data_IF_816408767394
#
_entry.id   IF_816408767394
#
_cell.length_a   1.000
_cell.length_b   1.000
_cell.length_c   1.000
_cell.angle_alpha   90.00
_cell.angle_beta   90.00
_cell.angle_gamma   90.00
#
_symmetry.space_group_name_H-M   'P 1'
#
loop_
_entity.id
_entity.type
_entity.pdbx_description
1 polymer ?
#
# COMPACT_ATOMS: atom_id res chain seq x y z
N UNK A 1 4.31 -12.88 5.82
CA UNK A 1 4.88 -14.25 5.91
C UNK A 1 4.43 -15.17 4.26
N UNK A 2 5.27 -16.22 4.37
CA UNK A 2 5.58 -16.92 2.73
C UNK A 2 5.25 -16.48 1.65
N UNK A 3 5.79 -14.99 1.64
CA UNK A 3 5.78 -14.40 0.38
C UNK A 3 4.81 -14.03 -0.30
N UNK A 4 3.34 -13.88 0.42
CA UNK A 4 1.79 -13.90 -0.18
C UNK A 4 1.42 -12.99 0.79
N UNK A 5 0.29 -11.76 0.05
CA UNK A 5 -0.46 -10.76 0.49
C UNK A 5 -1.54 -11.27 0.62
N UNK A 6 -2.55 -11.18 1.43
CA UNK A 6 -3.70 -11.49 1.73
C UNK A 6 -4.13 -10.68 2.45
N UNK A 7 -5.94 -10.33 2.06
CA UNK A 7 -6.93 -9.77 2.15
C UNK A 7 -8.43 -10.76 2.82
N UNK A 8 -8.90 -9.69 3.81
CA UNK A 8 -10.20 -10.71 4.64
C UNK A 8 -11.02 -9.18 4.68
N UNK A 9 -12.00 -9.20 3.67
CA UNK A 9 -12.89 -8.31 4.19
C UNK A 9 -13.90 -8.31 5.42
N UNK A 10 -14.55 -6.94 5.79
CA UNK A 10 -15.09 -6.71 7.29
C UNK A 10 -14.06 -7.88 8.84
N UNK A 11 -12.90 -7.66 8.70
CA UNK A 11 -12.02 -8.33 9.33
C UNK A 11 -10.80 -7.25 9.56
N UNK A 12 -11.11 -7.44 11.18
CA UNK A 12 -9.77 -6.44 11.56
C UNK A 12 -8.49 -7.36 12.42
N UNK A 13 -7.66 -7.16 12.45
CA UNK A 13 -6.61 -8.13 13.22
C UNK A 13 -6.76 -7.32 14.58
N UNK A 14 -6.97 -7.85 15.94
CA UNK A 14 -6.44 -7.34 16.95
C UNK A 14 -5.05 -6.71 17.51
N UNK A 15 -4.10 -7.33 16.70
CA UNK A 15 -2.62 -7.17 16.84
C UNK A 15 -1.91 -6.95 15.63
N UNK A 16 -2.67 -6.34 14.96
CA UNK A 16 -2.21 -5.46 13.90
C UNK A 16 -1.13 -4.65 14.13
N UNK A 17 -0.13 -4.37 13.26
CA UNK A 17 1.11 -3.74 13.53
C UNK A 17 0.58 -2.00 12.80
N UNK A 18 -0.38 -1.94 12.06
CA UNK A 18 -0.96 -0.28 11.64
C UNK A 18 -2.50 -0.50 11.47
N UNK A 19 -3.05 0.39 11.98
CA UNK A 19 -4.46 0.48 11.10
C UNK A 19 -4.64 1.83 10.16
N UNK A 20 -4.97 1.62 9.26
CA UNK A 20 -4.65 2.82 8.30
C UNK A 20 -6.32 3.12 7.65
N UNK A 21 -7.14 4.28 7.94
CA UNK A 21 -8.07 4.65 7.66
C UNK A 21 -8.02 5.38 6.80
N UNK A 22 -8.68 5.32 5.65
CA UNK A 22 -8.83 6.30 4.09
C UNK A 22 -10.03 6.18 3.42
N UNK A 23 -10.34 6.81 2.58
CA UNK A 23 -11.07 7.07 1.71
C UNK A 23 -10.84 6.07 0.50
N UNK A 24 -11.70 5.34 -0.14
CA UNK A 24 -11.33 4.80 -1.90
C UNK A 24 -11.07 5.61 -2.77
N UNK A 25 -11.46 6.72 -2.92
CA UNK A 25 -10.80 7.88 -4.21
C UNK A 25 -9.34 8.06 -3.05
N UNK A 26 -9.31 8.01 -2.40
CA UNK A 26 -7.55 8.55 -2.09
C UNK A 26 -6.62 7.39 -2.37
N UNK A 27 -7.46 6.07 -1.72
CA UNK A 27 -6.45 5.08 -1.70
C UNK A 27 -6.52 4.65 -3.69
N UNK A 28 -7.16 5.20 -4.43
CA UNK A 28 -7.15 5.03 -6.14
C UNK A 28 -5.85 6.38 -6.02
N UNK A 29 -6.27 7.57 -6.43
CA UNK A 29 -5.07 8.59 -6.30
C UNK A 29 -3.46 8.24 -5.93
N UNK A 30 -3.56 6.91 -4.93
CA UNK A 30 -2.06 6.91 -4.45
C UNK A 30 -1.33 5.60 -5.23
N UNK A 31 -2.59 4.69 -5.59
CA UNK A 31 -2.17 3.61 -6.83
C UNK A 31 -1.96 4.15 -7.83
N UNK A 32 -2.77 5.35 -8.47
CA UNK A 32 -2.22 5.64 -9.68
C UNK A 32 -1.12 6.81 -9.77
N UNK A 33 -0.31 7.28 -8.73
CA UNK A 33 0.65 8.11 -8.17
C UNK A 33 0.46 9.29 -8.47
N UNK A 34 -1.09 9.45 -8.21
CA UNK A 34 -1.45 11.29 -8.63
C UNK A 34 -0.64 11.89 -7.03
N UNK A 35 -1.08 11.21 -5.89
CA UNK A 35 -1.23 11.63 -4.27
C UNK A 35 -0.11 10.57 -3.73
N UNK A 36 1.08 10.85 -2.90
CA UNK A 36 1.72 10.02 -2.32
C UNK A 36 0.99 10.03 -1.20
N UNK A 37 1.64 8.79 -0.71
CA UNK A 37 0.41 8.68 1.11
C UNK A 37 1.31 9.45 2.14
N UNK A 38 1.91 10.24 1.80
CA UNK A 38 2.91 11.17 2.95
C UNK A 38 2.51 12.15 2.61
N UNK A 39 1.87 12.70 1.14
CA UNK A 39 1.24 14.03 1.60
C UNK A 39 -0.52 13.96 1.81
N UNK A 40 -1.07 12.88 1.68
CA UNK A 40 -2.27 12.42 1.86
C UNK A 40 -2.27 11.70 3.29
N UNK A 41 -1.21 12.22 4.04
CA UNK A 41 -1.18 11.64 5.88
C UNK A 41 -1.06 13.23 5.89
N UNK A 42 -0.43 14.39 5.14
CA UNK A 42 -0.24 15.54 5.69
C UNK A 42 -1.73 16.68 5.31
N UNK A 43 -2.23 15.43 4.93
CA UNK A 43 -3.89 17.15 4.14
C UNK A 43 -4.78 15.81 5.27
N UNK A 44 -4.56 15.12 5.98
CA UNK A 44 -5.58 14.17 7.54
C UNK A 44 -6.13 13.73 6.33
N UNK A 45 -6.21 13.70 5.00
CA UNK A 45 -7.08 12.54 4.45
C UNK A 45 -6.82 10.86 4.61
N UNK A 46 -5.64 10.32 5.42
CA UNK A 46 -5.07 9.15 5.32
C UNK A 46 -4.94 9.46 7.05
N UNK A 47 -5.43 8.36 8.13
CA UNK A 47 -5.02 8.43 9.35
C UNK A 47 -4.22 6.78 9.27
N UNK A 48 -3.24 7.22 10.56
CA UNK A 48 -2.57 5.46 10.64
C UNK A 48 -2.28 5.61 11.98
N UNK A 49 -2.77 4.51 12.80
CA UNK A 49 -2.54 4.57 14.09
C UNK A 49 -1.80 2.92 14.13
N UNK A 50 -0.36 3.10 15.38
CA UNK A 50 0.21 2.22 15.24
C UNK A 50 1.73 1.99 14.66
N UNK A 51 2.20 1.22 14.06
CA UNK A 51 3.50 1.83 13.36
C UNK A 51 3.22 1.86 11.41
N UNK A 52 3.30 3.15 11.42
CA UNK A 52 3.50 3.81 10.03
C UNK A 52 4.38 3.30 9.09
N UNK A 53 5.64 2.94 9.03
CA UNK A 53 6.58 2.35 8.65
C UNK A 53 6.18 1.12 8.20
N UNK A 54 5.09 0.40 8.43
CA UNK A 54 4.90 -1.11 8.04
C UNK A 54 4.17 -0.75 6.49
N UNK A 55 3.90 0.01 6.75
CA UNK A 55 2.97 0.84 5.24
C UNK A 55 3.83 0.47 4.09
N UNK A 56 5.32 1.13 4.77
CA UNK A 56 6.35 1.66 3.76
C UNK A 56 6.95 0.53 3.64
N UNK A 57 7.18 -0.22 4.18
CA UNK A 57 7.89 -1.79 4.37
C UNK A 57 6.95 -2.28 3.14
N UNK A 58 5.96 -2.69 3.64
CA UNK A 58 4.46 -3.26 2.51
C UNK A 58 4.69 -2.81 1.11
N UNK A 59 4.73 -1.53 0.63
CA UNK A 59 4.73 -0.84 -0.24
C UNK A 59 6.17 -0.95 -1.41
N UNK A 60 7.10 -0.95 -0.13
CA UNK A 60 8.32 -1.10 -0.85
C UNK A 60 8.79 -2.94 -1.05
N UNK A 61 8.05 -3.84 -1.07
CA UNK A 61 8.26 -4.95 -1.33
C UNK A 61 6.86 -5.11 -2.72
N UNK A 62 6.37 -3.89 -3.84
CA UNK A 62 5.69 -3.93 -4.78
C UNK A 62 7.01 -4.12 -5.71
N UNK A 63 6.57 -4.65 -6.86
CA UNK A 63 7.14 -4.71 -8.21
C UNK A 63 7.24 -3.97 -9.22
N UNK A 64 8.45 -3.39 -9.88
CA UNK A 64 8.07 -2.28 -11.01
C UNK A 64 8.13 -3.13 -12.41
N UNK A 65 7.47 -3.63 -13.07
CA UNK A 65 7.53 -4.24 -14.58
C UNK A 65 8.09 -3.24 -15.63
N UNK A 66 9.66 -3.46 -16.37
CA UNK A 66 9.67 -3.26 -17.23
C UNK A 66 8.20 -3.70 -18.27
N UNK A 67 8.60 -2.74 -19.17
CA UNK A 67 7.68 -2.67 -20.24
C UNK A 67 7.78 -3.60 -21.79
N UNK A 68 9.42 -3.22 -21.56
CA UNK A 68 10.26 -3.93 -22.76
C UNK A 68 10.78 -5.03 -22.22
N UNK A 69 9.98 -6.10 -21.41
CA UNK A 69 11.26 -7.26 -21.57
C UNK A 69 11.04 -8.20 -22.54
N UNK A 70 12.25 -9.05 -22.76
CA UNK A 70 12.80 -10.15 -24.15
C UNK A 70 11.69 -10.89 -24.27
N UNK A 71 10.87 -10.35 -25.83
CA UNK A 71 9.62 -11.55 -26.19
C UNK A 71 10.33 -12.56 -27.14
N UNK A 72 11.18 -12.71 -27.44
CA UNK A 72 11.63 -13.35 -28.42
C UNK A 72 13.11 -14.28 -27.86
N UNK A 73 13.79 -13.97 -27.26
CA UNK A 73 15.04 -14.16 -26.27
C UNK A 73 14.66 -14.71 -24.92
N UNK A 74 15.62 -15.28 -23.98
CA UNK A 74 15.50 -15.27 -22.98
C UNK A 74 16.10 -13.52 -22.01
#
# INVERSE_FOLDING_TARGET
ENGVLNHTAGVEASDADATITLSRDVLNKIVLKEETLKEATAKEDVKITGNAEKLNELLGYMDNFEFWFNIVTP
#
